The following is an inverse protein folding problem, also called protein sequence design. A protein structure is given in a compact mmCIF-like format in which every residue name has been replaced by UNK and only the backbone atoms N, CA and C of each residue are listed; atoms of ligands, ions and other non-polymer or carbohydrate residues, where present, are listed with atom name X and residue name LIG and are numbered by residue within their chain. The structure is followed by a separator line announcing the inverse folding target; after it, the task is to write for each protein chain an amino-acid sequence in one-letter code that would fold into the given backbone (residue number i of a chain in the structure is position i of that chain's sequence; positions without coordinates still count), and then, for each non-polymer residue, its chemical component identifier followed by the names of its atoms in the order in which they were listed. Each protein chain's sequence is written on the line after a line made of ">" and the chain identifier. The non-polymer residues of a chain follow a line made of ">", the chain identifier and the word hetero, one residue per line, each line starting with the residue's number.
data_IF_927071490294
#
_entry.id   IF_927071490294
#
_cell.length_a   1.000
_cell.length_b   1.000
_cell.length_c   1.000
_cell.angle_alpha   90.00
_cell.angle_beta   90.00
_cell.angle_gamma   90.00
#
_symmetry.space_group_name_H-M   'P 1'
#
loop_
_entity.id
_entity.type
_entity.pdbx_description
1 polymer ?
#
# COMPACT_ATOMS: atom_id res chain seq x y z
N UNK A 1 1.09 -59.65 21.11
CA UNK A 1 2.23 -60.13 21.83
C UNK A 1 3.10 -60.06 20.53
N UNK A 2 4.39 -59.26 20.96
CA UNK A 2 5.63 -59.10 20.42
C UNK A 2 5.92 -59.09 19.11
N UNK A 3 6.65 -58.40 18.16
CA UNK A 3 7.98 -57.27 18.84
C UNK A 3 8.59 -56.93 17.52
N UNK A 4 9.18 -55.59 17.36
CA UNK A 4 10.48 -55.65 16.68
C UNK A 4 10.77 -55.67 15.19
N UNK A 5 11.55 -54.80 14.21
CA UNK A 5 12.08 -53.70 14.87
C UNK A 5 13.62 -53.63 13.70
N UNK A 6 14.14 -52.49 13.31
CA UNK A 6 15.42 -52.24 12.29
C UNK A 6 15.06 -51.37 11.48
N UNK A 7 15.16 -50.12 11.29
CA UNK A 7 16.36 -49.32 11.67
C UNK A 7 17.39 -49.64 10.63
N UNK A 8 18.14 -49.06 9.88
CA UNK A 8 19.70 -48.25 9.03
C UNK A 8 19.48 -47.17 8.40
N UNK A 9 19.73 -46.03 8.77
CA UNK A 9 21.17 -45.39 8.90
C UNK A 9 21.51 -44.92 7.72
N UNK A 10 21.25 -43.30 7.23
CA UNK A 10 22.26 -42.12 7.07
C UNK A 10 23.32 -42.39 5.84
N UNK A 11 23.00 -41.10 4.92
CA UNK A 11 24.21 -40.57 4.67
C UNK A 11 24.23 -39.11 4.74
N UNK A 12 24.99 -38.60 5.08
CA UNK A 12 25.73 -37.50 5.44
C UNK A 12 26.43 -37.12 3.85
N UNK A 13 25.63 -35.87 3.58
CA UNK A 13 26.87 -35.09 2.65
C UNK A 13 26.64 -33.62 3.24
N UNK A 14 28.15 -33.49 3.45
CA UNK A 14 28.31 -32.08 4.21
C UNK A 14 29.82 -31.88 3.75
N UNK A 15 29.49 -30.79 3.12
CA UNK A 15 31.45 -29.94 2.32
C UNK A 15 30.74 -28.71 1.95
N UNK A 16 31.33 -27.91 3.25
CA UNK A 16 32.05 -26.82 3.26
C UNK A 16 32.34 -25.53 2.16
N UNK A 17 32.45 -24.19 2.59
CA UNK A 17 32.05 -23.15 3.18
C UNK A 17 32.31 -21.84 2.06
N UNK A 18 32.14 -21.18 2.23
CA UNK A 18 32.50 -19.74 2.45
C UNK A 18 31.97 -18.90 3.70
N UNK A 19 32.83 -18.52 4.47
CA UNK A 19 32.69 -17.46 5.32
C UNK A 19 32.35 -16.35 4.96
N UNK A 20 31.52 -15.31 4.99
CA UNK A 20 31.38 -13.65 5.12
C UNK A 20 31.07 -13.22 6.53
N UNK A 21 32.37 -13.05 7.37
CA UNK A 21 31.65 -12.60 8.41
C UNK A 21 31.67 -11.00 8.37
N UNK A 22 30.52 -10.79 8.98
CA UNK A 22 29.98 -9.46 9.54
C UNK A 22 29.05 -9.53 10.61
N UNK A 23 29.59 -9.21 11.74
CA UNK A 23 29.46 -8.92 13.16
C UNK A 23 28.10 -7.45 12.41
N UNK A 24 26.98 -7.80 13.22
CA UNK A 24 26.65 -7.12 14.39
C UNK A 24 25.04 -7.02 14.52
N UNK A 25 23.92 -7.67 15.70
CA UNK A 25 22.79 -7.24 16.04
C UNK A 25 21.91 -8.56 15.12
N UNK A 26 22.00 -9.95 15.87
CA UNK A 26 20.67 -10.72 15.52
C UNK A 26 19.78 -10.14 16.45
N UNK A 27 18.52 -10.13 16.44
CA UNK A 27 17.45 -9.73 17.66
C UNK A 27 17.21 -10.67 18.47
N UNK A 28 17.04 -9.98 20.11
CA UNK A 28 16.61 -11.28 20.94
C UNK A 28 15.40 -11.46 21.03
N UNK A 29 15.72 -12.99 20.06
CA UNK A 29 13.86 -13.46 20.50
C UNK A 29 13.12 -13.81 21.79
N UNK A 30 12.83 -13.25 22.28
CA UNK A 30 11.91 -13.85 23.45
C UNK A 30 11.05 -14.88 23.48
N UNK A 31 11.07 -15.93 22.79
CA UNK A 31 9.59 -17.10 22.94
C UNK A 31 9.18 -16.99 24.40
N UNK A 32 7.62 -17.03 24.25
CA UNK A 32 7.04 -16.91 25.34
C UNK A 32 5.92 -17.96 25.08
N UNK A 33 6.04 -19.37 26.02
CA UNK A 33 5.58 -20.79 25.97
C UNK A 33 3.99 -19.93 26.82
N UNK A 34 2.92 -20.21 25.62
CA UNK A 34 1.56 -19.83 26.06
C UNK A 34 1.04 -21.53 26.16
N UNK A 35 0.53 -21.99 26.91
CA UNK A 35 0.27 -23.69 26.86
C UNK A 35 -0.94 -24.24 26.16
N UNK A 36 -0.57 -24.26 24.92
CA UNK A 36 -2.17 -25.04 23.68
C UNK A 36 -1.14 -24.19 22.44
N UNK A 37 -0.39 -24.91 21.93
CA UNK A 37 0.12 -25.12 20.26
C UNK A 37 -0.06 -23.85 19.26
N UNK A 38 0.39 -22.71 20.05
CA UNK A 38 1.05 -22.03 19.34
C UNK A 38 1.82 -21.04 19.58
N UNK A 39 2.95 -21.37 19.08
CA UNK A 39 4.19 -20.16 19.24
C UNK A 39 4.17 -19.03 18.80
N UNK A 40 4.05 -18.07 19.30
CA UNK A 40 4.06 -16.50 18.93
C UNK A 40 5.49 -15.95 19.22
N UNK A 41 6.25 -15.68 18.19
CA UNK A 41 7.30 -14.51 18.14
C UNK A 41 7.11 -13.06 17.98
N UNK A 42 7.62 -12.93 18.78
CA UNK A 42 7.69 -11.09 18.99
C UNK A 42 8.90 -10.30 18.40
N UNK A 43 8.80 -10.18 17.49
CA UNK A 43 9.91 -9.41 16.81
C UNK A 43 10.02 -7.91 17.31
N UNK A 44 10.84 -7.51 18.30
CA UNK A 44 10.97 -6.11 18.41
C UNK A 44 12.46 -5.80 17.35
N UNK A 45 11.41 -4.55 16.52
CA UNK A 45 12.07 -3.56 15.91
C UNK A 45 13.01 -2.87 15.71
N UNK A 46 13.55 -2.93 15.13
CA UNK A 46 14.97 -2.45 15.29
C UNK A 46 14.69 -0.62 15.57
N UNK A 47 15.61 0.05 16.65
CA UNK A 47 15.75 1.33 16.88
C UNK A 47 15.70 2.45 15.85
N UNK A 48 14.98 3.36 15.31
CA UNK A 48 15.17 4.15 14.36
C UNK A 48 16.35 4.91 14.36
N UNK A 49 16.85 5.02 13.14
CA UNK A 49 18.07 5.78 13.06
C UNK A 49 18.13 6.68 13.85
N UNK A 50 19.14 7.54 14.34
CA UNK A 50 19.66 8.73 14.70
C UNK A 50 19.51 10.38 13.73
N UNK A 51 18.49 11.02 13.89
CA UNK A 51 17.93 11.99 13.25
C UNK A 51 18.95 12.68 12.54
N UNK A 52 19.39 12.79 11.34
CA UNK A 52 20.23 13.35 10.53
C UNK A 52 20.86 15.07 11.29
N UNK A 53 22.22 15.52 11.58
CA UNK A 53 22.56 16.68 12.70
C UNK A 53 21.97 17.80 12.03
N UNK A 54 21.28 18.83 12.72
CA UNK A 54 20.72 20.09 12.30
C UNK A 54 21.84 20.48 11.48
N UNK A 55 21.03 22.00 10.62
CA UNK A 55 22.05 22.32 9.74
C UNK A 55 22.84 23.74 10.88
N UNK A 56 23.91 23.79 10.05
CA UNK A 56 24.75 24.67 10.75
C UNK A 56 24.04 26.02 10.80
N UNK A 57 24.28 26.56 11.58
CA UNK A 57 23.77 28.29 11.81
C UNK A 57 24.38 29.12 10.94
N UNK A 58 23.50 30.12 10.27
CA UNK A 58 24.09 31.14 9.63
C UNK A 58 25.43 31.87 10.28
N UNK A 59 26.42 32.36 8.93
CA UNK A 59 27.24 33.04 9.85
C UNK A 59 26.56 34.39 10.31
N UNK A 60 27.26 35.21 11.17
CA UNK A 60 26.57 36.46 12.08
C UNK A 60 27.38 37.64 11.04
N UNK A 61 26.96 38.21 11.04
CA UNK A 61 26.53 39.88 10.07
C UNK A 61 28.41 40.32 10.60
N UNK A 62 28.72 41.06 9.46
CA UNK A 62 30.32 41.74 9.54
C UNK A 62 30.04 42.52 10.25
N UNK A 63 31.20 43.10 11.12
CA UNK A 63 31.54 44.22 12.64
C UNK A 63 31.21 45.41 11.69
N UNK A 64 30.43 46.29 11.52
CA UNK A 64 30.63 47.63 11.63
C UNK A 64 32.13 48.30 11.70
N UNK A 65 32.28 48.80 10.21
CA UNK A 65 33.63 50.00 10.32
C UNK A 65 34.04 51.19 11.35
N UNK A 66 34.70 50.61 11.76
CA UNK A 66 35.14 52.31 13.16
C UNK A 66 35.34 53.06 12.78
N UNK A 67 34.78 54.34 13.06
CA UNK A 67 34.65 55.89 12.67
C UNK A 67 36.23 56.00 12.34
N UNK A 68 36.18 57.06 11.40
CA UNK A 68 37.16 57.63 11.43
C UNK A 68 37.32 58.98 12.06
N UNK A 69 38.92 58.90 12.71
CA UNK A 69 39.27 59.86 14.06
C UNK A 69 39.76 60.95 13.29
N UNK A 70 39.29 62.26 13.92
CA UNK A 70 39.47 63.32 13.75
C UNK A 70 41.09 63.80 13.23
N UNK A 71 41.59 64.51 12.28
CA UNK A 71 42.65 64.82 11.99
C UNK A 71 43.36 66.02 12.95
N UNK A 72 44.29 65.24 13.27
CA UNK A 72 45.34 66.55 14.14
C UNK A 72 45.89 67.94 13.63
N UNK A 73 46.11 68.99 14.04
CA UNK A 73 46.40 70.14 13.33
C UNK A 73 47.65 70.03 13.29
N UNK A 74 48.55 70.29 11.32
CA UNK A 74 49.73 69.89 11.16
C UNK A 74 50.41 70.77 11.78
N UNK A 75 52.21 70.00 11.62
CA UNK A 75 53.31 70.29 12.45
C UNK A 75 54.04 70.79 11.06
N UNK A 76 54.90 71.95 10.88
CA UNK A 76 55.96 72.26 10.04
C UNK A 76 56.89 71.16 9.43
N UNK A 77 56.85 70.55 8.42
CA UNK A 77 57.53 69.39 7.92
C UNK A 77 59.17 69.41 7.79
N UNK A 78 59.58 68.53 8.10
CA UNK A 78 61.21 68.04 7.99
C UNK A 78 61.21 67.78 6.18
N UNK A 79 61.91 67.37 5.48
CA UNK A 79 62.01 66.90 4.12
C UNK A 79 61.96 65.63 4.08
N UNK A 80 61.07 65.51 2.93
CA UNK A 80 60.03 63.71 2.75
C UNK A 80 60.83 63.33 2.50
N UNK A 81 61.41 61.98 2.98
CA UNK A 81 61.79 60.70 2.42
C UNK A 81 60.99 60.61 1.32
N UNK A 82 61.97 59.73 0.81
CA UNK A 82 60.86 59.13 -0.89
C UNK A 82 59.82 58.04 -0.07
N UNK A 83 58.87 58.65 -0.35
CA UNK A 83 57.42 57.52 -0.20
C UNK A 83 57.58 56.44 -1.71
N UNK A 84 57.87 55.07 -0.96
CA UNK A 84 57.70 54.10 -1.52
C UNK A 84 56.83 53.63 -2.51
N UNK A 85 57.10 53.00 -3.76
CA UNK A 85 56.16 52.93 -4.70
C UNK A 85 54.73 52.50 -4.55
N UNK A 86 54.02 53.07 -4.61
CA UNK A 86 52.30 52.40 -4.44
C UNK A 86 52.29 51.18 -4.89
N UNK A 87 52.06 50.15 -4.01
CA UNK A 87 51.83 48.99 -4.81
C UNK A 87 50.48 48.31 -5.74
N UNK A 88 51.08 48.01 -6.61
CA UNK A 88 50.25 47.60 -7.89
C UNK A 88 48.78 46.97 -7.39
N UNK A 89 47.97 47.40 -7.79
CA UNK A 89 46.55 47.33 -7.57
C UNK A 89 45.84 45.81 -8.11
N UNK A 90 46.13 45.07 -7.18
CA UNK A 90 45.79 43.83 -7.27
C UNK A 90 44.27 43.47 -8.74
N UNK A 91 44.63 42.37 -8.99
CA UNK A 91 43.80 42.13 -10.63
C UNK A 91 42.14 41.81 -10.27
N UNK A 92 41.76 42.15 -11.52
CA UNK A 92 40.15 42.06 -10.77
C UNK A 92 40.07 40.52 -10.45
N UNK A 93 38.59 40.24 -9.81
CA UNK A 93 38.42 38.78 -9.15
C UNK A 93 37.94 38.35 -9.92
N UNK A 94 38.25 37.25 -10.19
CA UNK A 94 37.69 36.11 -11.38
C UNK A 94 35.90 35.83 -11.28
N UNK A 95 35.53 36.30 -12.44
CA UNK A 95 33.72 35.81 -12.38
C UNK A 95 33.51 34.65 -11.92
N UNK A 96 32.77 34.60 -11.12
CA UNK A 96 31.79 32.94 -10.32
C UNK A 96 31.81 32.22 -11.23
N UNK A 97 31.43 30.98 -11.04
CA UNK A 97 31.27 30.14 -11.21
C UNK A 97 30.14 30.26 -11.58
N UNK A 98 29.27 29.96 -12.85
CA UNK A 98 27.46 29.77 -12.99
C UNK A 98 27.19 29.05 -11.98
N UNK A 99 26.46 29.65 -11.54
CA UNK A 99 25.72 28.67 -10.68
C UNK A 99 24.79 27.05 -11.00
N UNK A 100 24.67 26.32 -10.26
CA UNK A 100 24.36 24.84 -11.23
C UNK A 100 23.03 25.05 -11.33
N UNK A 101 22.39 24.10 -12.51
CA UNK A 101 21.56 24.09 -12.60
C UNK A 101 20.19 23.53 -11.34
N UNK A 102 18.99 24.14 -11.52
CA UNK A 102 18.38 23.76 -10.34
C UNK A 102 17.92 22.08 -10.26
N UNK A 103 17.38 21.51 -9.11
CA UNK A 103 16.64 20.26 -9.01
C UNK A 103 15.80 20.46 -10.02
N UNK A 104 15.42 19.30 -10.48
CA UNK A 104 14.43 19.12 -11.17
C UNK A 104 13.26 19.06 -10.16
N UNK A 105 12.13 19.73 -10.33
CA UNK A 105 10.77 19.38 -9.44
C UNK A 105 10.24 18.72 -9.18
N UNK A 106 9.90 17.83 -7.83
CA UNK A 106 9.42 17.01 -7.53
C UNK A 106 8.19 17.04 -8.07
N UNK A 107 7.69 15.77 -8.89
CA UNK A 107 6.62 15.38 -9.33
C UNK A 107 5.41 15.69 -8.30
N UNK A 108 4.26 16.03 -8.42
CA UNK A 108 3.45 16.18 -7.44
C UNK A 108 2.39 14.93 -7.69
N UNK A 109 2.42 14.31 -6.24
CA UNK A 109 1.71 13.12 -5.94
C UNK A 109 0.18 13.06 -7.30
N UNK A 110 -0.88 13.72 -7.24
CA UNK A 110 -1.60 14.21 -7.98
C UNK A 110 -1.58 13.99 -9.85
N UNK A 111 -0.06 13.89 -9.70
CA UNK A 111 0.42 13.74 -11.30
C UNK A 111 0.93 12.37 -11.34
N UNK A 112 1.47 11.74 -10.15
CA UNK A 112 1.83 10.32 -10.25
C UNK A 112 0.69 9.72 -10.39
N UNK A 113 -0.71 10.01 -9.93
CA UNK A 113 -1.88 9.11 -9.36
C UNK A 113 -2.49 9.44 -11.30
N UNK A 114 -2.33 10.39 -11.73
CA UNK A 114 -2.87 10.54 -12.82
C UNK A 114 -2.20 9.94 -14.41
N UNK A 115 -0.76 9.45 -14.04
CA UNK A 115 0.39 8.91 -14.77
C UNK A 115 -0.26 7.32 -14.52
N UNK A 116 -0.14 6.87 -13.12
CA UNK A 116 -1.04 5.65 -12.88
C UNK A 116 -2.23 5.25 -13.46
N UNK A 117 -3.24 5.99 -13.33
CA UNK A 117 -4.62 5.47 -13.77
C UNK A 117 -4.24 5.80 -15.30
N UNK A 118 -3.94 6.45 -16.00
CA UNK A 118 -3.74 6.29 -17.03
C UNK A 118 -3.07 4.72 -18.25
N UNK A 119 -2.01 3.74 -17.22
CA UNK A 119 -1.85 3.06 -17.33
C UNK A 119 -2.48 1.62 -16.20
N UNK A 120 -3.37 1.89 -15.47
CA UNK A 120 -3.85 1.18 -14.64
C UNK A 120 -4.44 0.40 -15.36
N UNK A 121 -4.56 -0.85 -14.60
CA UNK A 121 -5.79 -2.05 -14.89
C UNK A 121 -7.70 -1.41 -14.00
N UNK A 122 -8.26 -1.62 -15.10
CA UNK A 122 -9.46 -1.17 -14.92
C UNK A 122 -10.48 -2.86 -13.97
N UNK A 123 -9.88 -3.34 -14.06
CA UNK A 123 -10.89 -4.54 -13.26
C UNK A 123 -9.92 -5.73 -13.49
N UNK A 124 -10.56 -6.75 -12.10
CA UNK A 124 -9.70 -7.88 -12.53
C UNK A 124 -9.71 -9.02 -13.97
N UNK A 125 -10.27 -8.52 -14.40
CA UNK A 125 -10.15 -9.66 -15.70
C UNK A 125 -9.28 -8.70 -16.74
N UNK A 126 -9.03 -8.00 -16.59
CA UNK A 126 -7.85 -7.04 -17.07
C UNK A 126 -6.22 -7.38 -16.65
N UNK A 127 -6.58 -7.30 -15.06
CA UNK A 127 -5.37 -8.25 -14.61
C UNK A 127 -5.08 -9.84 -15.25
N UNK A 128 -6.40 -10.47 -15.03
CA UNK A 128 -6.12 -12.04 -15.42
C UNK A 128 -5.27 -12.34 -17.12
N UNK A 129 -6.24 -11.12 -17.99
CA UNK A 129 -5.77 -11.11 -19.44
C UNK A 129 -4.00 -10.89 -19.21
N UNK A 130 -3.43 -10.08 -18.63
CA UNK A 130 -2.27 -9.29 -18.21
C UNK A 130 -1.41 -10.70 -17.70
N UNK A 131 -1.88 -11.89 -17.54
CA UNK A 131 -1.04 -12.89 -16.70
C UNK A 131 -0.50 -13.11 -15.45
N UNK A 132 -1.91 -12.19 -14.38
CA UNK A 132 -2.08 -12.28 -13.78
C UNK A 132 -2.74 -13.37 -12.99
N UNK A 133 -2.48 -14.49 -12.32
CA UNK A 133 -3.41 -15.58 -12.26
C UNK A 133 -3.30 -15.94 -10.59
N UNK A 134 -3.20 -14.90 -9.86
CA UNK A 134 -3.10 -15.34 -8.24
C UNK A 134 -4.08 -14.52 -7.42
N UNK A 135 -4.72 -15.13 -7.07
CA UNK A 135 -6.37 -14.61 -6.29
C UNK A 135 -5.17 -13.87 -5.31
N UNK A 136 -5.95 -12.45 -5.17
CA UNK A 136 -5.36 -11.90 -3.91
C UNK A 136 -6.15 -10.26 -3.90
N UNK A 137 -5.58 -9.48 -3.12
CA UNK A 137 -5.60 -8.00 -3.36
C UNK A 137 -4.75 -7.29 -4.11
N UNK A 138 -5.62 -6.64 -5.38
CA UNK A 138 -4.89 -5.23 -6.51
C UNK A 138 -5.66 -4.54 -6.35
N UNK A 139 -4.75 -3.10 -7.15
CA UNK A 139 -4.87 -2.00 -7.10
C UNK A 139 -5.22 -2.18 -8.15
N UNK A 140 -6.93 -1.40 -8.50
CA UNK A 140 -7.38 -1.00 -9.37
C UNK A 140 -7.75 0.37 -9.76
N UNK A 141 -8.00 0.91 -11.12
CA UNK A 141 -8.45 2.30 -11.48
C UNK A 141 -9.39 2.30 -12.67
N UNK A 142 -10.60 2.28 -12.00
CA UNK A 142 -11.65 2.46 -12.56
C UNK A 142 -12.06 3.85 -12.72
N UNK A 143 -12.94 4.29 -13.88
CA UNK A 143 -12.89 5.66 -14.26
C UNK A 143 -12.67 6.95 -13.39
N UNK A 144 -12.46 8.01 -13.21
CA UNK A 144 -12.48 9.04 -12.09
C UNK A 144 -10.57 8.61 -11.59
N UNK A 145 -9.87 7.87 -12.02
CA UNK A 145 -8.70 7.74 -11.98
C UNK A 145 -8.31 7.51 -10.46
N UNK A 146 -9.67 7.28 -9.27
CA UNK A 146 -9.32 7.02 -8.13
C UNK A 146 -8.93 5.62 -7.66
N UNK A 147 -7.72 5.36 -7.15
CA UNK A 147 -7.34 3.75 -6.89
C UNK A 147 -8.23 3.19 -5.96
N UNK A 148 -8.66 2.02 -6.54
CA UNK A 148 -9.68 1.20 -5.38
C UNK A 148 -8.90 -0.46 -5.59
N UNK A 149 -8.45 -0.65 -4.21
CA UNK A 149 -8.20 -1.85 -3.52
C UNK A 149 -9.15 -3.00 -3.59
N UNK A 150 -8.80 -3.74 -4.00
CA UNK A 150 -10.19 -4.94 -4.68
C UNK A 150 -9.39 -6.34 -4.57
N UNK A 151 -10.39 -7.46 -4.00
CA UNK A 151 -10.14 -8.28 -3.76
C UNK A 151 -10.41 -8.99 -5.43
N UNK A 152 -9.32 -9.59 -5.77
CA UNK A 152 -9.53 -10.70 -7.12
C UNK A 152 -9.37 -12.39 -6.87
N UNK A 153 -10.59 -12.69 -7.64
CA UNK A 153 -10.52 -13.89 -8.06
C UNK A 153 -10.19 -14.55 -8.72
N UNK A 154 -9.41 -14.95 -8.86
CA UNK A 154 -8.98 -15.71 -10.33
C UNK A 154 -8.69 -16.93 -10.96
N UNK A 155 -9.15 -18.21 -10.18
CA UNK A 155 -9.04 -19.33 -9.96
C UNK A 155 -10.78 -19.97 -10.32
N UNK A 156 -11.88 -18.99 -9.29
CA UNK A 156 -13.28 -19.70 -9.54
C UNK A 156 -13.90 -19.46 -11.17
N UNK A 157 -14.22 -20.32 -11.75
CA UNK A 157 -15.18 -19.59 -12.98
C UNK A 157 -14.50 -18.82 -14.05
N UNK A 158 -13.32 -20.01 -14.38
CA UNK A 158 -12.12 -19.17 -15.02
C UNK A 158 -11.77 -18.17 -14.93
N UNK A 159 -11.79 -17.25 -13.26
CA UNK A 159 -11.04 -16.06 -12.94
C UNK A 159 -11.34 -14.31 -13.54
N UNK A 160 -10.79 -13.72 -12.59
CA UNK A 160 -11.15 -12.46 -13.10
C UNK A 160 -12.51 -11.54 -12.16
N UNK A 161 -12.62 -12.33 -11.50
CA UNK A 161 -13.94 -11.47 -10.36
C UNK A 161 -13.69 -11.09 -9.69
N UNK A 162 -14.23 -9.36 -9.36
CA UNK A 162 -13.57 -8.76 -8.15
C UNK A 162 -14.91 -9.59 -7.17
N UNK A 163 -14.19 -9.77 -5.80
CA UNK A 163 -14.82 -9.82 -4.79
C UNK A 163 -15.35 -8.41 -3.93
N UNK A 164 -16.64 -8.09 -4.12
CA UNK A 164 -17.15 -7.06 -3.17
C UNK A 164 -17.60 -7.30 -1.76
N UNK A 165 -18.28 -8.63 -1.70
CA UNK A 165 -18.45 -9.27 -0.10
C UNK A 165 -18.07 -10.17 0.09
N UNK A 166 -17.23 -10.34 1.36
CA UNK A 166 -17.08 -12.10 1.87
C UNK A 166 -16.94 -12.01 3.05
N UNK A 167 -18.04 -13.65 3.04
CA UNK A 167 -18.27 -14.03 4.74
C UNK A 167 -17.40 -15.20 4.94
N UNK A 168 -16.87 -15.44 6.10
CA UNK A 168 -16.14 -16.60 6.55
C UNK A 168 -16.13 -17.48 7.70
N UNK A 169 -16.14 -16.93 8.92
CA UNK A 169 -16.00 -16.60 10.22
C UNK A 169 -16.92 -16.09 11.45
N UNK A 170 -17.84 -15.00 10.54
CA UNK A 170 -18.48 -13.94 11.28
C UNK A 170 -17.94 -13.27 12.48
N UNK A 171 -15.95 -12.83 12.22
CA UNK A 171 -15.41 -11.62 12.50
C UNK A 171 -15.56 -10.21 12.28
N UNK A 172 -15.92 -10.27 12.04
CA UNK A 172 -16.91 -9.12 11.40
C UNK A 172 -18.64 -8.54 11.77
N UNK A 173 -18.90 -7.31 12.35
CA UNK A 173 -20.47 -7.44 12.12
C UNK A 173 -20.49 -6.59 10.99
N UNK A 174 -22.13 -7.39 10.26
CA UNK A 174 -22.41 -6.74 9.01
C UNK A 174 -23.54 -6.07 9.75
N UNK A 175 -24.16 -5.85 11.09
CA UNK A 175 -25.19 -5.12 11.64
C UNK A 175 -24.74 -3.75 11.80
N UNK A 176 -24.87 -3.26 10.63
CA UNK A 176 -23.91 -1.35 10.57
C UNK A 176 -25.10 -0.70 9.71
N UNK A 177 -24.52 0.88 10.29
CA UNK A 177 -25.26 2.35 9.85
C UNK A 177 -24.95 2.21 8.38
N UNK A 178 -25.96 2.85 7.54
CA UNK A 178 -26.05 3.70 6.20
C UNK A 178 -24.77 3.76 5.81
N UNK A 179 -23.76 4.91 6.68
CA UNK A 179 -22.55 5.82 6.35
C UNK A 179 -21.55 4.34 6.63
N UNK A 180 -22.14 3.49 7.10
CA UNK A 180 -20.61 2.20 7.43
C UNK A 180 -20.95 1.63 5.79
N UNK A 181 -22.18 1.32 5.63
CA UNK A 181 -22.47 0.34 4.55
C UNK A 181 -21.75 1.41 3.53
N UNK A 182 -22.06 2.60 2.83
CA UNK A 182 -22.19 3.14 1.44
C UNK A 182 -20.34 3.32 1.40
N UNK A 183 -19.59 3.63 2.23
CA UNK A 183 -17.85 3.24 2.31
C UNK A 183 -17.18 2.40 2.60
N UNK A 184 -17.99 1.35 2.77
CA UNK A 184 -17.00 0.00 3.13
C UNK A 184 -16.66 -0.31 4.44
N UNK A 185 -16.30 -1.39 4.93
CA UNK A 185 -16.00 -2.01 6.16
C UNK A 185 -15.61 -3.43 6.28
N UNK A 186 -14.57 -4.31 7.27
CA UNK A 186 -14.08 -5.02 7.31
C UNK A 186 -12.67 -5.66 7.16
N UNK A 187 -12.44 -6.51 7.13
CA UNK A 187 -10.96 -6.80 7.26
C UNK A 187 -10.26 -7.98 5.90
N UNK A 188 -9.62 -7.07 4.88
CA UNK A 188 -8.61 -7.46 4.03
C UNK A 188 -8.18 -9.44 4.12
N UNK A 189 -8.02 -9.83 5.61
CA UNK A 189 -7.72 -11.19 5.74
C UNK A 189 -8.59 -12.43 5.96
N UNK A 190 -10.32 -11.40 6.12
CA UNK A 190 -11.18 -12.17 6.56
C UNK A 190 -12.61 -11.54 5.75
N UNK A 191 -13.56 -10.85 6.51
CA UNK A 191 -14.74 -10.48 6.15
C UNK A 191 -14.89 -9.16 5.88
N UNK A 192 -15.18 -8.73 4.49
CA UNK A 192 -15.61 -7.50 4.70
C UNK A 192 -16.65 -7.13 3.50
N UNK A 193 -17.29 -6.00 3.01
CA UNK A 193 -18.04 -5.18 2.66
C UNK A 193 -17.35 -3.85 1.66
N UNK A 194 -17.32 -4.05 0.57
CA UNK A 194 -15.90 -3.10 -0.09
C UNK A 194 -16.89 -1.82 -0.21
N UNK A 195 -18.23 -1.48 0.05
CA UNK A 195 -18.83 -0.42 -0.14
C UNK A 195 -19.48 0.22 -1.22
N UNK A 196 -21.25 0.80 -0.74
CA UNK A 196 -22.19 0.97 -2.25
C UNK A 196 -20.96 1.86 -2.70
N UNK A 197 -20.73 3.17 -2.74
CA UNK A 197 -19.97 4.25 -3.22
C UNK A 197 -18.87 3.13 -4.44
N UNK A 198 -18.18 2.18 -3.78
CA UNK A 198 -17.52 1.74 -4.87
C UNK A 198 -18.01 0.91 -5.83
N UNK A 199 -18.57 0.43 -5.44
CA UNK A 199 -19.99 -1.25 -5.97
C UNK A 199 -20.53 -0.48 -7.10
N UNK A 200 -21.26 0.83 -6.83
CA UNK A 200 -21.98 2.01 -7.51
C UNK A 200 -21.06 2.41 -9.00
N UNK A 201 -20.00 3.09 -8.55
CA UNK A 201 -18.94 3.76 -9.37
C UNK A 201 -18.32 2.17 -10.29
N UNK A 202 -18.37 1.38 -9.92
CA UNK A 202 -17.52 -0.09 -10.70
C UNK A 202 -18.96 -0.54 -11.42
N UNK A 203 -19.78 -0.21 -11.34
CA UNK A 203 -21.18 -1.20 -11.90
C UNK A 203 -21.55 -0.26 -12.80
N UNK A 204 -21.96 0.87 -12.41
CA UNK A 204 -21.95 2.25 -13.74
C UNK A 204 -21.42 1.81 -14.64
N UNK A 205 -20.28 1.31 -14.62
CA UNK A 205 -19.11 1.08 -16.19
C UNK A 205 -18.73 0.00 -16.72
N UNK A 206 -20.36 -0.43 -17.57
CA UNK A 206 -20.44 -1.74 -18.30
C UNK A 206 -21.58 -2.26 -18.11
N UNK A 207 -21.53 -4.04 -18.50
CA UNK A 207 -21.92 -4.54 -17.99
C UNK A 207 -21.46 -5.96 -17.34
N UNK A 208 -21.44 -6.14 -15.57
CA UNK A 208 -21.06 -7.19 -14.47
C UNK A 208 -21.81 -8.13 -14.60
N UNK A 209 -21.58 -9.18 -14.88
CA UNK A 209 -22.11 -10.05 -14.19
C UNK A 209 -22.37 -10.62 -12.50
N UNK A 210 -23.22 -11.08 -11.82
CA UNK A 210 -23.12 -11.43 -10.32
C UNK A 210 -22.91 -12.66 -10.18
N UNK A 211 -22.05 -13.35 -9.50
CA UNK A 211 -21.84 -14.81 -9.06
C UNK A 211 -21.93 -14.36 -7.54
N UNK A 212 -23.24 -15.46 -6.67
CA UNK A 212 -22.57 -15.67 -5.42
C UNK A 212 -22.15 -16.77 -5.43
N UNK A 213 -21.56 -17.48 -4.60
CA UNK A 213 -20.97 -18.42 -4.19
C UNK A 213 -21.56 -18.67 -2.43
N UNK A 214 -22.02 -20.03 -2.33
CA UNK A 214 -22.56 -20.32 -0.93
C UNK A 214 -21.46 -21.49 -0.31
N UNK A 215 -21.59 -21.71 0.92
CA UNK A 215 -21.21 -22.79 1.43
C UNK A 215 -21.53 -22.87 2.83
N UNK A 216 -21.99 -24.45 2.83
CA UNK A 216 -22.89 -24.77 4.06
C UNK A 216 -22.11 -25.30 5.00
N UNK A 217 -22.57 -25.63 6.38
CA UNK A 217 -21.83 -26.50 7.34
C UNK A 217 -21.38 -27.67 7.11
N UNK A 218 -22.13 -28.37 6.29
CA UNK A 218 -21.20 -29.97 5.63
C UNK A 218 -20.24 -29.28 4.66
N UNK A 219 -19.72 -28.20 4.25
CA UNK A 219 -18.70 -28.28 3.38
C UNK A 219 -19.77 -27.95 1.97
N UNK A 220 -20.76 -28.20 1.56
CA UNK A 220 -21.02 -28.13 0.54
C UNK A 220 -21.55 -26.77 -0.33
N UNK A 221 -20.90 -27.22 -1.79
CA UNK A 221 -20.80 -25.60 -2.45
C UNK A 221 -22.09 -25.39 -3.81
N UNK A 222 -22.35 -24.30 -3.37
CA UNK A 222 -23.27 -23.76 -3.84
C UNK A 222 -23.60 -22.68 -4.99
N UNK A 223 -23.98 -22.31 -6.06
CA UNK A 223 -23.86 -21.01 -6.43
C UNK A 223 -25.00 -20.88 -7.18
N UNK A 224 -25.37 -19.33 -7.70
CA UNK A 224 -26.05 -18.89 -8.15
C UNK A 224 -25.44 -17.87 -9.42
N UNK A 225 -25.33 -17.27 -10.88
CA UNK A 225 -24.99 -16.50 -11.59
C UNK A 225 -26.10 -15.88 -12.30
N UNK A 226 -25.80 -14.60 -12.43
CA UNK A 226 -26.78 -13.78 -12.92
C UNK A 226 -26.17 -12.69 -14.15
N UNK A 227 -27.35 -12.75 -15.26
CA UNK A 227 -26.31 -12.29 -16.46
C UNK A 227 -25.93 -10.68 -16.44
N UNK A 228 -26.72 -9.50 -15.42
CA UNK A 228 -26.10 -8.48 -15.25
C UNK A 228 -26.24 -7.87 -13.58
N UNK A 229 -25.37 -7.22 -13.48
CA UNK A 229 -25.45 -6.84 -11.79
C UNK A 229 -25.01 -5.13 -11.92
N UNK A 230 -26.05 -4.42 -11.36
CA UNK A 230 -25.83 -2.90 -11.51
C UNK A 230 -26.49 -2.44 -9.84
N UNK A 231 -25.74 -1.39 -9.57
CA UNK A 231 -26.01 -1.05 -8.27
C UNK A 231 -26.40 0.52 -8.29
N UNK A 232 -27.29 1.44 -8.23
CA UNK A 232 -27.92 2.83 -8.69
C UNK A 232 -27.09 3.90 -7.91
N UNK A 233 -27.38 5.31 -7.72
CA UNK A 233 -27.01 6.21 -6.81
C UNK A 233 -26.98 6.27 -5.49
N UNK A 234 -26.60 6.97 -4.90
CA UNK A 234 -26.87 7.21 -3.45
C UNK A 234 -28.64 8.34 -3.47
N UNK A 235 -28.64 8.41 -4.21
CA UNK A 235 -29.75 9.50 -4.43
C UNK A 235 -31.19 8.62 -4.71
N UNK A 236 -30.83 7.03 -5.13
CA UNK A 236 -31.70 6.64 -5.42
C UNK A 236 -31.57 5.31 -4.33
N UNK A 237 -31.38 5.29 -3.16
CA UNK A 237 -30.35 4.34 -2.50
C UNK A 237 -30.06 3.16 -2.54
N UNK A 238 -29.14 3.06 -3.56
CA UNK A 238 -28.33 2.07 -3.91
C UNK A 238 -29.18 0.84 -4.13
N UNK A 239 -30.21 0.70 -5.21
CA UNK A 239 -31.18 0.23 -5.39
C UNK A 239 -30.37 -0.90 -6.44
N UNK A 240 -30.79 -2.13 -5.99
CA UNK A 240 -30.25 -3.40 -7.38
C UNK A 240 -30.80 -3.60 -8.77
N UNK A 241 -30.70 -3.88 -9.21
CA UNK A 241 -30.94 -3.70 -10.35
C UNK A 241 -30.17 -5.18 -10.96
N UNK A 242 -30.95 -6.40 -10.95
CA UNK A 242 -30.52 -7.66 -11.25
C UNK A 242 -31.06 -8.34 -12.81
N UNK A 243 -29.89 -8.79 -13.35
CA UNK A 243 -30.10 -9.50 -14.96
C UNK A 243 -31.02 -10.68 -14.76
N UNK A 244 -31.48 -11.64 -15.65
CA UNK A 244 -32.05 -12.95 -15.69
C UNK A 244 -30.92 -13.75 -15.03
N UNK A 245 -31.03 -14.91 -14.27
CA UNK A 245 -30.86 -16.37 -13.78
C UNK A 245 -30.19 -16.92 -14.80
N UNK A 246 -28.31 -16.76 -14.96
CA UNK A 246 -27.93 -17.46 -15.61
C UNK A 246 -27.38 -19.03 -15.80
N UNK A 247 -27.52 -19.59 -13.97
CA UNK A 247 -27.87 -20.81 -13.90
C UNK A 247 -26.45 -20.78 -12.58
N UNK A 248 -26.58 -22.21 -12.05
CA UNK A 248 -25.99 -22.12 -10.88
C UNK A 248 -26.78 -22.90 -10.38
N UNK A 249 -26.63 -24.23 -9.06
CA UNK A 249 -26.84 -25.31 -8.30
C UNK A 249 -27.69 -24.67 -7.36
N UNK A 250 -28.08 -23.15 -6.79
CA UNK A 250 -28.35 -22.91 -5.74
C UNK A 250 -30.08 -22.83 -5.76
N UNK A 251 -30.65 -22.58 -6.87
CA UNK A 251 -31.94 -22.47 -7.11
C UNK A 251 -32.37 -23.94 -6.46
N UNK A 252 -31.25 -24.80 -5.75
CA UNK A 252 -32.04 -26.39 -5.52
C UNK A 252 -31.92 -25.61 -3.96
N UNK A 253 -31.08 -24.73 -3.11
CA UNK A 253 -31.79 -23.93 -1.86
C UNK A 253 -32.97 -23.33 -1.54
N UNK A 254 -33.44 -22.95 -2.52
CA UNK A 254 -34.59 -22.38 -2.65
C UNK A 254 -35.70 -23.34 -2.17
N UNK A 255 -35.86 -24.64 -3.37
CA UNK A 255 -36.49 -25.38 -3.30
C UNK A 255 -36.70 -26.19 -1.75
N UNK A 256 -35.42 -26.55 -1.14
CA UNK A 256 -35.10 -27.10 0.01
C UNK A 256 -35.40 -26.37 1.15
N UNK A 257 -35.40 -24.96 1.24
CA UNK A 257 -36.40 -24.28 2.06
C UNK A 257 -37.52 -24.12 2.25
N UNK A 258 -38.28 -23.69 0.89
CA UNK A 258 -39.30 -23.77 0.96
C UNK A 258 -40.40 -25.08 1.04
N UNK A 259 -39.46 -26.30 1.03
CA UNK A 259 -40.00 -28.07 1.52
C UNK A 259 -40.43 -27.45 2.66
N UNK A 260 -39.00 -26.84 3.55
CA UNK A 260 -39.11 -26.70 5.16
C UNK A 260 -39.91 -26.21 5.77
N UNK A 261 -40.60 -25.07 5.07
CA UNK A 261 -41.86 -24.43 5.27
C UNK A 261 -43.22 -24.50 4.91
N UNK A 262 -43.60 -25.59 4.04
CA UNK A 262 -44.65 -26.19 3.66
C UNK A 262 -44.94 -27.20 4.81
N UNK A 263 -44.22 -27.72 5.50
CA UNK A 263 -44.11 -28.86 6.57
C UNK A 263 -44.78 -28.56 7.83
N UNK A 264 -44.97 -27.26 8.29
CA UNK A 264 -44.58 -26.99 9.32
C UNK A 264 -46.63 -26.18 10.09
N UNK A 265 -47.49 -26.67 9.92
CA UNK A 265 -48.58 -26.97 10.39
C UNK A 265 -48.62 -26.19 11.39
#
# INVERSE_FOLDING_TARGET
>A
MRNFGGKFSWILFCLLAKLCQADDACPDVKLIDLSGSEKVAVLRGCPGLPGAPGPKGDMGPPGMRGEKGSSGIAGKMGPAGEKGSKGERGGPGTIGAKGQPGQPGIIGERELDNINCKRGVKDCKELLRKGIILSGWYTIYPKGCQPLMVFCDMDTDGGGWLVFQRRSDGSVDFFREWMVYKRGFGNQLSEFWLGNDNIQTLTSEGTYELRIDLTDFDNQHYFAKYTSFQVLSESENYKLILGEFAGGNAEVLWMVFDYSALSST
#
